data_IF_761179330127
#
_entry.id   IF_761179330127
#
_cell.length_a   1.000
_cell.length_b   1.000
_cell.length_c   1.000
_cell.angle_alpha   90.00
_cell.angle_beta   90.00
_cell.angle_gamma   90.00
#
_symmetry.space_group_name_H-M   'P 1'
#
loop_
_entity.id
_entity.type
_entity.pdbx_description
1 polymer ?
#
# COMPACT_ATOMS: atom_id res chain seq x y z
N UNK A 1 -2.72 -2.21 27.76
CA UNK A 1 -3.35 -1.42 26.18
C UNK A 1 -2.91 -1.85 25.12
N UNK A 2 -4.04 -1.55 24.15
CA UNK A 2 -3.61 -2.20 22.62
C UNK A 2 -3.34 -0.73 22.23
N UNK A 3 -2.48 -0.55 21.12
CA UNK A 3 -2.75 0.91 20.16
C UNK A 3 -3.75 1.78 20.43
N UNK A 4 -4.81 0.88 19.79
CA UNK A 4 -6.08 1.62 19.38
C UNK A 4 -6.82 2.68 20.47
N UNK A 5 -6.24 2.37 21.93
CA UNK A 5 -6.93 3.14 23.27
C UNK A 5 -6.12 3.98 23.54
N UNK A 6 -4.79 4.47 23.31
CA UNK A 6 -3.79 5.42 23.39
C UNK A 6 -4.39 6.97 22.91
N UNK A 7 -4.74 7.76 23.91
CA UNK A 7 -4.99 9.31 23.90
C UNK A 7 -4.07 10.24 22.80
N UNK A 8 -4.09 11.03 21.72
CA UNK A 8 -4.04 11.46 20.98
C UNK A 8 -3.44 10.66 19.84
N UNK A 9 -3.72 9.32 19.65
CA UNK A 9 -4.17 8.92 18.12
C UNK A 9 -5.08 9.45 17.68
N UNK A 10 -4.75 9.83 16.63
CA UNK A 10 -5.94 10.33 14.82
C UNK A 10 -5.61 9.39 14.28
N UNK A 11 -4.95 8.07 14.22
CA UNK A 11 -5.06 7.59 13.06
C UNK A 11 -4.18 6.65 12.98
N UNK A 12 -3.90 5.21 12.69
CA UNK A 12 -2.79 4.49 12.15
C UNK A 12 -2.82 4.04 10.76
N UNK A 13 -1.78 4.20 10.39
CA UNK A 13 -1.09 3.95 8.95
C UNK A 13 -0.69 1.97 9.03
N UNK A 14 -1.06 1.44 7.88
CA UNK A 14 -0.56 0.24 7.36
C UNK A 14 0.26 -0.09 6.17
N UNK A 15 1.30 -0.20 6.47
CA UNK A 15 2.82 -0.46 5.80
C UNK A 15 2.16 -1.48 4.54
N UNK A 16 1.57 -2.11 3.44
CA UNK A 16 1.69 -3.55 3.23
C UNK A 16 2.98 -4.14 2.75
N UNK A 17 3.86 -3.44 2.68
CA UNK A 17 5.70 -4.26 2.38
C UNK A 17 6.00 -4.46 3.53
N UNK A 18 5.97 -3.60 4.32
CA UNK A 18 6.46 -3.88 5.41
C UNK A 18 5.83 -5.40 6.46
N UNK A 19 4.14 -5.15 6.31
CA UNK A 19 3.76 -5.69 6.83
C UNK A 19 3.89 -7.45 6.11
N UNK A 20 3.81 -7.51 4.83
CA UNK A 20 4.20 -8.63 4.11
C UNK A 20 5.46 -9.44 4.37
N UNK A 21 6.61 -8.72 4.37
CA UNK A 21 7.92 -9.27 5.03
C UNK A 21 7.81 -10.10 6.69
N UNK A 22 6.84 -8.69 7.84
CA UNK A 22 6.67 -9.87 8.56
C UNK A 22 6.21 -10.90 9.02
N UNK A 23 5.18 -10.90 7.87
CA UNK A 23 4.34 -11.95 7.85
C UNK A 23 4.92 -12.94 7.06
N UNK A 24 6.11 -13.06 6.76
CA UNK A 24 6.95 -13.91 5.75
C UNK A 24 6.60 -14.35 4.40
N UNK A 25 6.32 -13.11 3.60
CA UNK A 25 5.85 -13.29 2.11
C UNK A 25 6.26 -11.89 2.08
N UNK A 26 7.72 -12.09 2.24
CA UNK A 26 8.72 -10.58 1.68
C UNK A 26 8.34 -10.52 0.12
N UNK A 27 8.10 -9.29 0.26
CA UNK A 27 8.15 -9.03 -1.22
C UNK A 27 6.59 -8.86 -2.42
N UNK A 28 5.78 -9.30 -1.84
CA UNK A 28 4.06 -10.11 -1.90
C UNK A 28 2.98 -9.67 -1.01
N UNK A 29 3.02 -8.25 -1.08
CA UNK A 29 1.80 -7.75 -0.65
C UNK A 29 0.61 -7.97 -0.77
N UNK A 30 -0.20 -8.94 -1.73
CA UNK A 30 -0.59 -9.04 -2.49
C UNK A 30 -1.06 -10.69 -1.82
N UNK A 31 -0.76 -10.88 -1.18
CA UNK A 31 -0.50 -12.59 -0.79
C UNK A 31 -2.10 -12.18 0.11
N UNK A 32 -3.16 -13.28 0.10
CA UNK A 32 -4.04 -13.68 0.40
C UNK A 32 -4.24 -13.36 1.95
N UNK A 33 -3.19 -13.96 2.68
CA UNK A 33 -3.35 -13.51 4.36
C UNK A 33 -2.54 -12.42 4.31
N UNK A 34 -2.01 -11.24 3.99
CA UNK A 34 -1.38 -10.06 4.31
C UNK A 34 -2.54 -9.32 3.71
N UNK A 35 -3.57 -9.15 2.80
CA UNK A 35 -4.59 -8.70 2.61
C UNK A 35 -6.17 -9.07 3.18
N UNK A 36 -6.14 -10.23 4.12
CA UNK A 36 -7.07 -10.52 5.09
C UNK A 36 -6.32 -9.45 6.27
N UNK A 37 -4.93 -9.58 6.63
CA UNK A 37 -5.23 -8.83 7.73
C UNK A 37 -4.93 -7.09 7.50
N UNK A 38 -4.73 -6.64 6.36
CA UNK A 38 -5.31 -5.22 5.98
C UNK A 38 -6.20 -5.09 5.90
N UNK A 39 -7.13 -5.82 5.83
CA UNK A 39 -8.49 -5.45 5.80
C UNK A 39 -9.48 -5.68 7.14
N UNK A 40 -8.82 -6.07 7.69
CA UNK A 40 -9.24 -6.75 9.24
C UNK A 40 -8.42 -5.61 10.04
N UNK A 41 -7.43 -4.83 9.67
CA UNK A 41 -6.75 -3.62 10.42
C UNK A 41 -7.64 -2.53 9.94
N UNK A 42 -8.10 -2.42 9.16
CA UNK A 42 -8.73 -1.05 8.47
C UNK A 42 -9.92 -1.21 9.26
N UNK A 43 -10.84 -2.13 9.24
CA UNK A 43 -11.77 -2.36 9.87
C UNK A 43 -11.81 -2.01 11.53
N UNK A 44 -11.10 -2.28 12.06
CA UNK A 44 -10.63 -2.44 13.45
C UNK A 44 -10.40 -1.24 14.43
N UNK A 45 -9.37 -0.27 13.00
CA UNK A 45 -8.75 1.02 13.06
C UNK A 45 -10.46 2.12 13.28
N UNK A 46 -10.95 1.84 11.79
CA UNK A 46 -12.11 2.61 11.86
C UNK A 46 -13.02 2.24 12.69
N UNK A 47 -13.42 0.75 13.37
CA UNK A 47 -14.18 0.51 14.40
C UNK A 47 -14.22 1.47 15.94
N UNK A 48 -12.83 1.71 16.26
CA UNK A 48 -12.20 2.49 16.96
C UNK A 48 -12.16 4.02 17.32
N UNK A 49 -13.06 4.51 15.90
CA UNK A 49 -13.38 5.97 15.78
C UNK A 49 -12.03 6.76 15.33
N UNK A 50 -11.16 5.99 15.07
CA UNK A 50 -9.37 6.32 14.85
C UNK A 50 -9.52 6.36 12.87
N UNK A 51 -8.45 6.79 12.27
CA UNK A 51 -8.40 7.36 11.24
C UNK A 51 -7.67 5.47 10.46
N UNK A 52 -8.17 5.11 9.51
CA UNK A 52 -7.33 4.07 8.89
C UNK A 52 -6.38 4.67 7.38
N UNK A 53 -5.21 4.55 7.50
CA UNK A 53 -4.02 5.29 6.39
C UNK A 53 -3.18 3.68 5.72
N UNK A 54 -3.05 4.30 4.58
CA UNK A 54 -2.48 2.88 3.65
C UNK A 54 -1.87 3.62 2.19
N UNK A 55 -0.82 2.46 2.03
CA UNK A 55 -0.15 3.07 0.99
C UNK A 55 -0.53 2.01 -0.35
N UNK A 56 -1.47 2.49 -1.68
CA UNK A 56 -1.91 1.22 -2.58
C UNK A 56 -1.79 2.14 -3.41
N UNK A 57 -1.00 1.54 -4.78
CA UNK A 57 -0.67 2.05 -6.06
C UNK A 57 -1.50 1.09 -6.87
N UNK A 58 -2.04 0.28 -6.71
CA UNK A 58 -3.19 -0.71 -6.97
C UNK A 58 -4.78 -0.14 -6.94
N UNK A 59 -4.89 0.75 -8.31
CA UNK A 59 -6.37 1.32 -8.29
C UNK A 59 -7.73 0.57 -7.59
N UNK A 60 -7.54 -0.91 -7.96
CA UNK A 60 -8.85 -1.45 -7.69
C UNK A 60 -8.68 -1.86 -5.86
N UNK A 61 -7.73 -2.36 -5.52
CA UNK A 61 -7.18 -2.36 -4.04
C UNK A 61 -7.73 -0.83 -3.53
N UNK A 62 -7.22 0.09 -3.67
CA UNK A 62 -7.19 0.92 -3.29
C UNK A 62 -8.33 2.10 -3.53
N UNK A 63 -9.51 1.51 -4.08
CA UNK A 63 -11.17 1.67 -3.84
C UNK A 63 -11.81 0.74 -2.60
N UNK A 64 -11.30 -0.21 -2.60
CA UNK A 64 -11.94 -1.65 -1.74
C UNK A 64 -11.52 -1.00 -0.50
N UNK A 65 -10.81 -0.34 -0.38
CA UNK A 65 -10.02 -0.12 0.83
C UNK A 65 -10.76 1.09 1.66
N UNK A 66 -10.80 1.83 0.76
CA UNK A 66 -11.87 3.39 0.58
C UNK A 66 -12.85 2.76 1.09
N UNK A 67 -13.87 2.02 0.66
CA UNK A 67 -15.01 1.30 0.32
C UNK A 67 -15.16 0.55 2.36
N UNK A 68 -14.28 -0.08 2.54
CA UNK A 68 -14.32 -0.75 4.08
C UNK A 68 -13.63 0.48 5.26
N UNK A 69 -13.60 1.85 4.96
CA UNK A 69 -13.44 2.94 5.60
C UNK A 69 -12.07 3.23 5.75
N UNK A 70 -10.71 3.22 4.59
CA UNK A 70 -9.66 3.73 4.74
C UNK A 70 -9.96 5.73 4.53
N UNK A 71 -9.37 6.28 5.61
CA UNK A 71 -9.51 7.86 5.17
C UNK A 71 -8.53 8.49 4.87
N UNK A 72 -7.23 8.23 4.78
CA UNK A 72 -5.97 8.73 4.36
C UNK A 72 -5.20 7.78 3.55
N UNK A 73 -5.22 7.41 2.10
CA UNK A 73 -4.55 6.55 0.85
C UNK A 73 -3.68 7.01 0.19
N UNK A 74 -2.40 6.97 0.16
CA UNK A 74 -1.54 6.98 -0.17
C UNK A 74 -1.40 6.36 -1.77
N UNK A 75 -1.88 6.87 -2.95
CA UNK A 75 -2.17 6.05 -4.04
C UNK A 75 -1.10 6.09 -5.16
N UNK A 76 0.19 6.81 -4.40
CA UNK A 76 1.87 6.30 -5.65
C UNK A 76 2.44 7.24 -4.61
N UNK A 77 3.87 7.06 -4.99
CA UNK A 77 5.17 7.15 -5.07
C UNK A 77 5.59 8.28 -6.00
N UNK A 78 5.81 9.81 -5.80
CA UNK A 78 6.41 10.20 -6.84
C UNK A 78 7.52 9.95 -7.57
N UNK A 79 8.57 9.47 -7.24
CA UNK A 79 9.77 8.91 -7.50
C UNK A 79 9.62 7.60 -8.69
N UNK A 80 8.72 6.93 -8.26
CA UNK A 80 7.99 5.47 -8.93
C UNK A 80 7.44 6.04 -9.89
N UNK A 81 6.36 7.57 -10.02
CA UNK A 81 5.66 7.86 -10.99
C UNK A 81 6.40 8.36 -12.33
N UNK A 82 7.76 9.39 -12.18
CA UNK A 82 8.16 10.14 -12.96
C UNK A 82 9.09 8.86 -13.54
N UNK A 83 9.82 7.65 -12.72
CA UNK A 83 10.55 6.74 -12.73
C UNK A 83 9.92 5.91 -14.67
N UNK A 84 8.70 5.33 -14.00
CA UNK A 84 7.81 5.23 -14.77
C UNK A 84 7.34 5.87 -15.96
N UNK A 85 7.15 6.87 -15.59
CA UNK A 85 6.54 8.08 -16.80
C UNK A 85 8.18 7.99 -17.68
N UNK A 86 9.14 8.11 -17.33
CA UNK A 86 10.70 8.49 -18.02
C UNK A 86 10.72 7.40 -19.16
N UNK A 87 10.91 5.70 -18.54
CA UNK A 87 10.74 4.80 -18.94
C UNK A 87 9.79 4.33 -20.36
N UNK A 88 8.75 4.33 -20.02
CA UNK A 88 7.57 4.44 -20.99
C UNK A 88 7.79 5.70 -22.02
N UNK A 89 8.39 6.54 -21.69
CA UNK A 89 8.63 7.33 -22.96
C UNK A 89 9.54 7.40 -23.63
N UNK A 90 10.70 6.52 -23.00
CA UNK A 90 11.69 6.27 -23.45
C UNK A 90 11.32 5.14 -24.71
N UNK A 91 10.86 4.32 -24.36
CA UNK A 91 10.23 2.97 -24.73
C UNK A 91 10.13 3.41 -26.04
N UNK A 92 9.15 4.14 -26.25
CA UNK A 92 8.36 4.81 -27.92
C UNK A 92 8.83 4.99 -28.47
N UNK A 93 10.53 5.67 -27.98
CA UNK A 93 11.74 5.79 -28.77
C UNK A 93 12.70 5.16 -29.71
N UNK A 94 12.46 3.92 -29.08
CA UNK A 94 13.54 2.85 -29.19
C UNK A 94 14.58 2.38 -28.41
N UNK A 95 14.40 3.00 -27.24
CA UNK A 95 15.28 2.70 -25.83
C UNK A 95 14.97 1.62 -25.16
N UNK A 96 15.52 0.70 -25.83
CA UNK A 96 15.25 -0.87 -25.32
C UNK A 96 15.80 -1.08 -23.88
N UNK A 97 14.78 -1.35 -22.85
CA UNK A 97 15.16 -1.86 -21.06
C UNK A 97 15.72 -3.52 -21.48
N UNK A 98 17.36 -3.50 -21.03
CA UNK A 98 17.52 -5.10 -20.66
C UNK A 98 16.98 -4.65 -18.87
N UNK A 99 15.73 -5.47 -18.44
CA UNK A 99 14.76 -5.37 -17.82
C UNK A 99 15.60 -6.80 -16.68
N UNK A 100 16.47 -6.59 -16.17
CA UNK A 100 16.37 -7.46 -15.02
C UNK A 100 15.21 -7.12 -13.61
N UNK A 101 14.46 -8.46 -13.50
CA UNK A 101 13.35 -7.98 -12.55
C UNK A 101 14.07 -7.58 -11.49
N UNK A 102 13.19 -6.51 -10.92
CA UNK A 102 12.82 -6.24 -9.35
C UNK A 102 11.61 -5.09 -9.21
N UNK A 103 10.40 -6.01 -9.64
CA UNK A 103 9.28 -4.90 -9.42
C UNK A 103 9.31 -4.60 -7.76
N UNK A 104 9.81 -3.53 -7.97
CA UNK A 104 9.46 -2.69 -6.37
C UNK A 104 8.00 -2.49 -5.94
N UNK A 105 7.99 -2.98 -4.56
CA UNK A 105 6.68 -2.85 -4.14
C UNK A 105 5.45 -1.80 -3.49
N UNK A 106 5.47 -0.82 -5.23
CA UNK A 106 4.90 0.09 -5.26
C UNK A 106 4.89 0.51 -6.94
#
# INVERSE_FOLDING_TARGET
>A
ASILDVDGIDGVFIGPADLSADMGFAGNPQHPEVQAAIENAIVQIRAAGKAPGILMANEALAKRYLELGALFVAVGVDTTLLARGAEALAARFGVEKKLSGASGVY
#
